data_IF_118353256026
#
_entry.id   IF_118353256026
#
_cell.length_a   1.000
_cell.length_b   1.000
_cell.length_c   1.000
_cell.angle_alpha   90.00
_cell.angle_beta   90.00
_cell.angle_gamma   90.00
#
_symmetry.space_group_name_H-M   'P 1'
#
loop_
_entity.id
_entity.type
_entity.pdbx_description
1 polymer ?
#
# COMPACT_ATOMS: atom_id res chain seq x y z
N UNK A 1 -16.31 10.09 -13.87
CA UNK A 1 -16.63 10.07 -11.78
C UNK A 1 -15.40 9.89 -11.45
N UNK A 2 -15.19 10.16 -10.35
CA UNK A 2 -14.05 9.71 -9.52
C UNK A 2 -14.61 9.53 -7.83
N UNK A 3 -13.91 8.64 -7.61
CA UNK A 3 -13.74 8.46 -5.69
C UNK A 3 -12.17 8.69 -5.34
N UNK A 4 -12.63 9.45 -3.97
CA UNK A 4 -11.37 9.69 -3.76
C UNK A 4 -11.35 9.62 -2.02
N UNK A 5 -9.93 9.16 -1.23
CA UNK A 5 -9.84 8.82 0.08
C UNK A 5 -9.07 9.33 0.84
N UNK A 6 -9.24 9.98 1.82
CA UNK A 6 -8.28 10.85 2.60
C UNK A 6 -7.80 10.00 4.10
N UNK A 7 -6.98 9.49 3.95
CA UNK A 7 -6.27 8.62 5.33
C UNK A 7 -4.98 9.36 5.55
N UNK A 8 -4.47 8.16 6.92
CA UNK A 8 -3.14 8.45 7.25
C UNK A 8 -1.96 8.16 5.87
N UNK A 9 -0.23 8.68 5.70
CA UNK A 9 0.02 8.89 4.88
C UNK A 9 0.27 7.45 4.64
N UNK A 10 1.05 6.44 6.13
CA UNK A 10 0.82 5.20 5.27
C UNK A 10 -0.04 4.42 4.73
N UNK A 11 -1.38 4.55 5.40
CA UNK A 11 -2.47 4.07 4.49
C UNK A 11 -2.26 4.38 3.14
N UNK A 12 -2.26 5.36 2.58
CA UNK A 12 -2.32 6.08 1.24
C UNK A 12 -1.10 4.85 0.76
N UNK A 13 0.00 4.87 0.76
CA UNK A 13 0.77 4.61 0.38
C UNK A 13 0.33 2.74 0.35
N UNK A 14 -0.14 2.06 1.30
CA UNK A 14 -0.40 1.07 1.55
C UNK A 14 -1.37 0.09 0.17
N UNK A 15 -2.35 1.45 0.48
CA UNK A 15 -3.33 1.12 -0.91
C UNK A 15 -2.58 1.11 -2.14
N UNK A 16 -2.21 2.14 -2.01
CA UNK A 16 -1.43 2.68 -3.62
C UNK A 16 -0.51 1.71 -4.29
N UNK A 17 -0.06 0.75 -3.25
CA UNK A 17 0.98 -0.02 -3.76
C UNK A 17 -0.04 -1.68 -3.99
N UNK A 18 -0.77 -1.54 -3.51
CA UNK A 18 -2.16 -3.19 -3.48
C UNK A 18 -2.39 -3.04 -5.03
N UNK A 19 -3.22 -1.44 -5.42
CA UNK A 19 -3.72 -1.57 -6.45
C UNK A 19 -2.63 -1.19 -7.54
N UNK A 20 -1.34 -0.49 -7.72
CA UNK A 20 -0.22 -0.81 -8.10
C UNK A 20 0.26 -2.61 -8.70
N UNK A 21 0.14 -2.98 -7.50
CA UNK A 21 0.40 -4.49 -7.69
C UNK A 21 -0.54 -5.50 -8.30
N UNK A 22 -1.61 -5.41 -8.25
CA UNK A 22 -3.11 -6.01 -8.93
C UNK A 22 -2.76 -5.61 -10.23
N UNK A 23 -2.73 -4.05 -10.98
CA UNK A 23 -2.33 -3.29 -12.05
C UNK A 23 -1.63 -4.15 -12.88
N UNK A 24 -0.27 -4.31 -12.10
CA UNK A 24 0.77 -4.90 -12.78
C UNK A 24 0.72 -6.33 -12.91
N UNK A 25 -0.54 -6.98 -12.47
CA UNK A 25 -0.37 -8.46 -12.65
C UNK A 25 -1.01 -8.89 -14.24
N UNK A 26 -1.21 -8.27 -14.94
CA UNK A 26 -1.37 -8.51 -16.27
C UNK A 26 -0.47 -8.82 -17.31
N UNK A 27 -0.65 -9.72 -18.26
CA UNK A 27 0.62 -10.16 -19.59
C UNK A 27 1.19 -8.46 -19.88
N UNK A 28 2.23 -8.98 -20.31
CA UNK A 28 2.42 -7.38 -21.54
C UNK A 28 1.68 -7.21 -22.54
N UNK A 29 0.90 -8.01 -22.91
CA UNK A 29 -0.36 -7.97 -24.03
C UNK A 29 -1.60 -7.44 -23.65
N UNK A 30 -1.91 -6.38 -22.44
CA UNK A 30 -3.22 -6.31 -22.06
C UNK A 30 -3.13 -4.82 -22.92
N UNK A 31 -4.03 -4.50 -23.37
CA UNK A 31 -4.37 -3.13 -24.36
C UNK A 31 -4.44 -2.30 -23.30
N UNK A 32 -4.70 -2.00 -22.03
CA UNK A 32 -5.24 -1.10 -21.56
C UNK A 32 -3.79 -0.30 -20.88
N UNK A 33 -3.83 0.93 -20.80
CA UNK A 33 -2.90 1.78 -20.09
C UNK A 33 -2.52 1.60 -19.05
N UNK A 34 -1.68 1.97 -18.30
CA UNK A 34 -1.26 1.50 -16.79
C UNK A 34 -2.13 2.21 -15.75
N UNK A 35 -2.37 3.65 -15.87
CA UNK A 35 -3.84 4.25 -15.18
C UNK A 35 -5.13 3.72 -15.60
N UNK A 36 -5.22 3.23 -16.63
CA UNK A 36 -6.48 2.29 -16.62
C UNK A 36 -6.50 1.38 -16.05
N UNK A 37 -5.62 0.50 -16.14
CA UNK A 37 -5.45 -0.50 -15.44
C UNK A 37 -4.94 -0.66 -13.42
N UNK A 38 -4.72 0.55 -13.39
CA UNK A 38 -5.22 0.99 -11.89
C UNK A 38 -6.54 1.27 -11.53
N UNK A 39 -6.82 1.94 -12.46
CA UNK A 39 -8.51 2.11 -12.15
C UNK A 39 -9.25 0.96 -11.62
N UNK A 40 -9.34 -0.05 -12.51
CA UNK A 40 -9.66 -1.24 -13.03
C UNK A 40 -9.37 -2.04 -11.43
N UNK A 41 -8.28 -2.01 -11.12
CA UNK A 41 -7.72 -2.41 -10.10
C UNK A 41 -8.24 -1.72 -8.94
N UNK A 42 -8.32 -0.86 -8.40
CA UNK A 42 -9.26 -0.25 -7.64
C UNK A 42 -10.40 -0.78 -7.37
N UNK A 43 -11.18 -0.45 -8.22
CA UNK A 43 -12.65 -0.82 -8.25
C UNK A 43 -13.11 -2.38 -7.79
N UNK A 44 -11.99 -3.43 -8.14
CA UNK A 44 -12.08 -4.64 -8.13
C UNK A 44 -11.58 -5.05 -6.32
N UNK A 45 -10.57 -4.30 -6.15
CA UNK A 45 -10.06 -4.50 -4.76
C UNK A 45 -11.19 -3.46 -3.57
N UNK A 46 -12.02 -2.97 -4.08
CA UNK A 46 -13.30 -2.04 -3.46
C UNK A 46 -14.37 -3.24 -3.53
N UNK A 47 -15.13 -3.48 -4.43
CA UNK A 47 -16.07 -4.38 -4.86
C UNK A 47 -16.01 -5.77 -4.11
N UNK A 48 -14.85 -6.47 -4.10
CA UNK A 48 -14.08 -8.02 -4.06
C UNK A 48 -14.67 -8.73 -5.40
N UNK A 49 -14.70 -7.70 -6.67
CA UNK A 49 -14.49 -8.95 -8.08
C UNK A 49 -13.00 -9.39 -8.17
N UNK A 50 -13.52 -9.95 -9.60
CA UNK A 50 -12.12 -10.80 -10.10
C UNK A 50 -11.80 -9.51 -11.09
N UNK A 51 -10.18 -9.14 -10.99
CA UNK A 51 -9.30 -8.86 -11.97
C UNK A 51 -9.07 -9.48 -12.81
N UNK A 52 -8.99 -8.79 -14.28
CA UNK A 52 -8.99 -10.04 -15.28
C UNK A 52 -7.42 -9.78 -16.72
N UNK A 53 -7.28 -9.99 -17.12
CA UNK A 53 -6.26 -9.07 -18.67
C UNK A 53 -6.88 -9.43 -19.22
N UNK A 54 -7.53 -8.27 -20.11
CA UNK A 54 -8.30 -7.97 -21.14
C UNK A 54 -7.04 -8.30 -22.75
N UNK A 55 -6.05 -8.70 -22.75
CA UNK A 55 -5.32 -9.40 -23.73
C UNK A 55 -5.54 -10.52 -24.68
N UNK A 56 -6.85 -10.72 -24.17
CA UNK A 56 -7.74 -11.89 -25.42
C UNK A 56 -6.98 -13.09 -25.96
N UNK A 57 -6.04 -13.43 -25.31
CA UNK A 57 -5.31 -14.71 -25.72
C UNK A 57 -5.83 -16.00 -24.93
N UNK A 58 -6.20 -16.91 -25.52
CA UNK A 58 -6.09 -18.62 -24.78
C UNK A 58 -4.58 -19.11 -23.57
N UNK A 59 -3.73 -18.23 -24.52
CA UNK A 59 -2.68 -18.51 -23.63
C UNK A 59 -2.11 -17.66 -22.97
N UNK A 60 -3.00 -17.02 -22.33
CA UNK A 60 -2.64 -15.47 -21.42
C UNK A 60 -1.22 -16.25 -20.08
N UNK A 61 -0.47 -15.45 -19.98
CA UNK A 61 0.43 -16.02 -18.95
C UNK A 61 0.48 -14.60 -18.18
N UNK A 62 -1.03 -14.04 -18.09
CA UNK A 62 -1.26 -13.06 -16.43
C UNK A 62 -1.28 -13.88 -15.09
N UNK A 63 -0.43 -13.49 -13.95
CA UNK A 63 -0.83 -14.94 -12.57
C UNK A 63 -1.87 -13.39 -11.62
N UNK A 64 -2.55 -13.54 -11.95
CA UNK A 64 -3.81 -12.68 -11.29
C UNK A 64 -4.06 -13.54 -9.80
N UNK A 65 -4.25 -12.95 -9.26
CA UNK A 65 -4.39 -13.05 -7.86
C UNK A 65 -6.16 -13.86 -6.89
N UNK A 66 -6.64 -14.76 -6.73
CA UNK A 66 -7.96 -14.52 -6.50
C UNK A 66 -8.70 -13.67 -5.74
N UNK A 67 -10.10 -13.14 -5.82
CA UNK A 67 -10.54 -12.53 -5.07
C UNK A 67 -10.35 -12.47 -3.70
N UNK A 68 -10.26 -11.52 -2.49
CA UNK A 68 -9.77 -11.58 -1.06
C UNK A 68 -8.94 -12.46 -0.39
N UNK A 69 -8.32 -12.80 -1.69
CA UNK A 69 -7.16 -13.58 -1.72
C UNK A 69 -6.06 -12.74 -2.41
N UNK A 70 -6.29 -11.55 -2.50
CA UNK A 70 -4.95 -10.38 -2.78
C UNK A 70 -4.17 -10.70 -1.24
N UNK A 71 -2.97 -11.13 -1.80
CA UNK A 71 -1.81 -11.12 -0.34
C UNK A 71 -1.94 -9.84 0.32
N UNK A 72 -1.55 -9.42 1.23
CA UNK A 72 -1.76 -8.00 1.69
C UNK A 72 -0.44 -7.53 1.24
N UNK A 73 -0.24 -6.73 0.20
CA UNK A 73 0.90 -6.42 -1.08
C UNK A 73 1.33 -7.37 -0.81
N UNK A 74 2.18 -8.73 -0.76
CA UNK A 74 3.06 -9.09 -0.07
C UNK A 74 4.13 -8.09 0.65
N UNK A 75 3.68 -7.47 1.42
CA UNK A 75 3.52 -5.99 2.15
C UNK A 75 5.34 -5.79 2.09
N UNK A 76 5.77 -5.56 0.71
CA UNK A 76 7.05 -4.79 1.01
C UNK A 76 6.93 -2.80 1.17
N UNK A 77 5.69 -2.59 1.20
CA UNK A 77 5.80 -0.95 1.99
C UNK A 77 6.62 -0.88 3.12
N UNK A 78 7.95 -0.94 3.47
CA UNK A 78 8.91 -0.90 3.97
C UNK A 78 8.45 0.92 4.56
N UNK A 79 8.22 1.34 5.22
CA UNK A 79 7.69 2.68 6.19
C UNK A 79 8.96 2.60 6.76
N UNK A 80 10.03 3.42 6.44
CA UNK A 80 11.07 3.82 7.11
C UNK A 80 10.88 5.17 7.91
N UNK A 81 10.43 4.93 9.26
CA UNK A 81 10.06 6.22 10.24
C UNK A 81 11.21 6.00 11.52
N UNK A 82 11.61 7.43 11.54
CA UNK A 82 12.70 7.57 12.29
C UNK A 82 12.12 9.07 13.64
N UNK A 83 12.49 8.27 14.52
CA UNK A 83 12.03 9.10 15.96
C UNK A 83 12.78 8.62 16.84
N UNK A 84 12.87 9.72 18.07
CA UNK A 84 13.30 9.27 19.32
C UNK A 84 12.43 8.15 19.93
N UNK A 85 13.73 7.81 21.04
CA UNK A 85 13.06 6.32 21.47
C UNK A 85 11.70 6.85 22.70
N UNK A 86 11.96 8.22 22.98
CA UNK A 86 11.46 8.95 24.20
C UNK A 86 9.88 9.08 23.61
N UNK A 87 9.62 9.75 22.05
CA UNK A 87 8.58 9.33 21.32
C UNK A 87 7.58 7.69 21.08
N UNK A 88 8.75 7.13 21.07
CA UNK A 88 7.93 5.99 20.29
C UNK A 88 7.61 5.35 22.28
N UNK A 89 8.40 5.56 23.37
CA UNK A 89 7.58 5.08 24.34
C UNK A 89 6.82 5.89 24.86
N UNK A 90 6.33 6.69 24.40
CA UNK A 90 5.29 7.90 25.29
C UNK A 90 5.77 8.92 26.03
N UNK A 91 6.60 8.43 26.35
CA UNK A 91 7.52 9.39 27.17
C UNK A 91 8.13 11.13 26.92
N UNK A 92 7.74 11.25 25.57
CA UNK A 92 7.74 12.67 25.17
C UNK A 92 6.78 12.76 23.63
N UNK A 93 6.37 13.97 23.22
CA UNK A 93 6.11 14.16 22.11
C UNK A 93 6.55 14.92 20.90
N UNK A 94 7.79 14.80 20.90
CA UNK A 94 9.05 14.95 19.44
C UNK A 94 8.53 14.77 18.45
N UNK A 95 8.41 14.76 17.26
CA UNK A 95 8.10 14.93 16.02
C UNK A 95 9.24 13.77 15.56
N UNK A 96 8.48 12.86 14.68
CA UNK A 96 9.12 11.74 13.75
C UNK A 96 9.28 12.26 12.27
N UNK A 97 9.92 11.35 11.99
CA UNK A 97 10.42 11.44 10.05
C UNK A 97 10.11 10.31 9.48
N UNK A 98 8.89 10.46 8.57
CA UNK A 98 8.71 9.39 7.31
C UNK A 98 9.30 9.46 6.30
N UNK A 99 9.40 8.65 5.76
CA UNK A 99 10.39 8.91 4.50
C UNK A 99 9.73 9.19 2.89
N UNK A 100 9.51 9.99 2.60
CA UNK A 100 9.17 10.54 1.43
C UNK A 100 7.68 10.96 1.83
N UNK A 101 6.96 10.90 3.34
CA UNK A 101 6.13 11.66 3.71
C UNK A 101 6.26 13.13 4.35
N UNK A 102 7.27 13.35 4.94
CA UNK A 102 8.38 14.31 5.76
C UNK A 102 8.08 14.09 7.50
N UNK A 103 8.12 15.35 7.55
CA UNK A 103 7.59 15.22 9.68
C UNK A 103 6.04 14.86 9.87
N UNK A 104 6.05 14.08 10.78
CA UNK A 104 4.84 13.84 11.22
C UNK A 104 4.91 13.75 13.26
N UNK A 105 3.20 13.75 13.56
CA UNK A 105 3.61 13.88 14.71
C UNK A 105 3.99 13.01 15.43
N UNK A 106 4.39 13.09 17.02
CA UNK A 106 4.62 12.19 18.11
C UNK A 106 3.52 11.27 18.16
N UNK A 107 2.26 11.65 18.23
CA UNK A 107 1.09 10.93 18.41
C UNK A 107 1.07 9.49 17.37
N UNK A 108 1.02 10.28 16.12
CA UNK A 108 1.30 9.40 14.93
C UNK A 108 2.60 8.28 14.88
N UNK A 109 3.63 8.58 15.17
CA UNK A 109 4.71 7.96 15.51
C UNK A 109 3.89 6.49 16.04
N UNK A 110 3.45 6.77 17.65
CA UNK A 110 2.99 5.81 18.61
C UNK A 110 2.36 4.90 17.55
N UNK A 111 1.14 5.70 16.60
CA UNK A 111 0.12 4.97 16.08
C UNK A 111 0.74 3.92 14.79
N UNK A 112 1.67 4.07 14.45
CA UNK A 112 2.86 3.89 13.79
C UNK A 112 3.12 2.24 14.59
N UNK A 113 3.98 2.47 15.81
CA UNK A 113 4.63 1.80 16.68
C UNK A 113 4.10 0.67 16.95
N UNK A 114 2.05 0.86 16.93
CA UNK A 114 1.37 0.22 18.13
C UNK A 114 1.13 -0.51 16.97
N UNK A 115 1.19 -0.60 15.57
CA UNK A 115 0.45 -1.89 14.53
C UNK A 115 1.51 -3.34 14.86
N UNK A 116 0.45 -4.30 14.52
CA UNK A 116 1.02 -5.57 14.74
C UNK A 116 2.16 -5.79 13.54
N UNK A 117 2.08 -5.26 12.65
CA UNK A 117 3.04 -5.44 11.74
C UNK A 117 4.47 -4.15 11.58
N UNK A 118 4.43 -3.54 12.50
CA UNK A 118 5.62 -2.59 12.40
C UNK A 118 6.47 -3.38 13.37
N UNK A 119 8.08 -2.94 12.70
CA UNK A 119 9.15 -3.54 13.24
C UNK A 119 9.94 -2.65 14.16
N UNK A 120 9.72 -2.51 15.29
CA UNK A 120 10.77 -1.27 15.85
C UNK A 120 12.08 -1.89 15.91
N UNK A 121 13.36 -1.02 15.63
CA UNK A 121 14.78 -1.09 16.16
C UNK A 121 15.40 -0.03 15.94
N UNK A 122 15.90 -0.46 17.67
CA UNK A 122 16.87 0.96 17.92
C UNK A 122 17.93 0.64 17.48
N UNK A 123 18.39 2.20 16.93
CA UNK A 123 20.14 1.86 16.32
C UNK A 123 21.09 2.42 17.67
N UNK A 124 21.70 1.26 17.91
CA UNK A 124 22.88 1.78 18.69
C UNK A 124 23.95 2.25 18.18
#
# INVERSE_FOLDING_TARGET
AEITGVMSAENVRIAAAAVAALADSVCEHDPRTKPQRQSDAMFCLLSGTMFECDCGSDDCTAVIPEPGVVPPADCKAVLHVVADEATVKGMANHAGFMDGHGVISGEHVRDIAARADTKVSYLV
#
